data_IF_983204857590
#
_entry.id   IF_983204857590
#
_cell.length_a   1.000
_cell.length_b   1.000
_cell.length_c   1.000
_cell.angle_alpha   90.00
_cell.angle_beta   90.00
_cell.angle_gamma   90.00
#
_symmetry.space_group_name_H-M   'P 1'
#
loop_
_entity.id
_entity.type
_entity.pdbx_description
1 polymer ?
#
# COMPACT_ATOMS: atom_id res chain seq x y z
N UNK A 1 -12.22 -50.12 28.77
CA UNK A 1 -12.04 -49.99 27.43
C UNK A 1 -12.71 -49.05 26.69
N UNK A 2 -14.01 -49.04 26.67
CA UNK A 2 -15.09 -48.39 25.93
C UNK A 2 -15.13 -46.79 26.35
N UNK A 3 -15.20 -46.28 28.04
CA UNK A 3 -15.21 -45.58 28.65
C UNK A 3 -13.70 -44.84 28.83
N UNK A 4 -12.60 -45.02 28.00
CA UNK A 4 -11.27 -44.31 28.02
C UNK A 4 -11.19 -43.93 26.77
N UNK A 5 -11.49 -44.29 25.44
CA UNK A 5 -11.66 -44.25 24.50
C UNK A 5 -12.46 -42.98 24.10
N UNK A 6 -13.52 -42.70 24.99
CA UNK A 6 -15.08 -41.67 24.92
C UNK A 6 -14.38 -40.20 25.47
N UNK A 7 -13.39 -40.64 26.88
CA UNK A 7 -12.69 -39.78 27.50
C UNK A 7 -11.74 -39.14 26.81
N UNK A 8 -10.78 -40.12 26.15
CA UNK A 8 -9.99 -39.58 25.27
C UNK A 8 -10.67 -38.24 24.26
N UNK A 9 -11.73 -39.00 23.52
CA UNK A 9 -12.12 -38.14 22.44
C UNK A 9 -12.97 -36.68 22.72
N UNK A 10 -13.30 -36.79 24.30
CA UNK A 10 -14.03 -35.66 24.86
C UNK A 10 -12.73 -34.60 25.35
N UNK A 11 -11.77 -35.15 25.82
CA UNK A 11 -10.58 -34.24 26.13
C UNK A 11 -10.40 -33.76 24.39
N UNK A 12 -10.10 -34.13 23.98
CA UNK A 12 -9.36 -33.89 22.56
C UNK A 12 -10.32 -32.75 21.62
N UNK A 13 -11.64 -32.77 21.36
CA UNK A 13 -12.76 -32.38 21.64
C UNK A 13 -12.84 -31.01 22.74
N UNK A 14 -13.03 -30.78 23.40
CA UNK A 14 -12.56 -30.18 24.61
C UNK A 14 -11.04 -28.86 24.26
N UNK A 15 -10.25 -29.16 24.29
CA UNK A 15 -8.74 -28.59 23.58
C UNK A 15 -8.91 -28.30 22.39
N UNK A 16 -9.52 -28.83 21.67
CA UNK A 16 -10.13 -28.11 20.11
C UNK A 16 -10.88 -26.82 20.25
N UNK A 17 -12.05 -27.15 21.56
CA UNK A 17 -13.03 -25.97 21.12
C UNK A 17 -11.72 -24.98 22.30
N UNK A 18 -11.42 -25.37 22.71
CA UNK A 18 -10.69 -24.29 23.92
C UNK A 18 -9.49 -23.39 23.19
N UNK A 19 -9.00 -24.10 21.82
CA UNK A 19 -8.03 -23.38 21.14
C UNK A 19 -8.63 -22.51 20.06
N UNK A 20 -9.92 -22.83 19.72
CA UNK A 20 -11.06 -22.02 18.67
C UNK A 20 -11.50 -20.69 19.55
N UNK A 21 -11.66 -20.94 20.71
CA UNK A 21 -11.93 -20.04 21.60
C UNK A 21 -10.87 -18.84 22.22
N UNK A 22 -9.63 -19.38 22.05
CA UNK A 22 -8.52 -18.73 22.37
C UNK A 22 -8.40 -17.62 20.68
N UNK A 23 -8.11 -18.01 19.59
CA UNK A 23 -7.97 -17.49 18.45
C UNK A 23 -8.80 -16.70 18.41
N UNK A 24 -10.43 -17.00 18.38
CA UNK A 24 -11.56 -15.98 18.38
C UNK A 24 -11.35 -14.69 19.25
N UNK A 25 -11.23 -14.84 20.45
CA UNK A 25 -10.50 -14.15 21.16
C UNK A 25 -9.85 -12.83 21.13
N UNK A 26 -8.32 -13.69 20.49
CA UNK A 26 -7.50 -12.58 20.04
C UNK A 26 -8.38 -11.77 18.81
N UNK A 27 -8.46 -12.75 18.12
CA UNK A 27 -9.25 -11.76 17.04
C UNK A 27 -10.22 -10.53 17.26
N UNK A 28 -10.89 -10.97 18.07
CA UNK A 28 -11.45 -10.03 18.68
C UNK A 28 -11.20 -8.72 19.24
N UNK A 29 -10.23 -9.32 20.25
CA UNK A 29 -9.32 -8.24 20.69
C UNK A 29 -8.55 -6.89 19.27
N UNK A 30 -7.76 -8.07 18.63
CA UNK A 30 -7.50 -7.54 17.27
C UNK A 30 -8.45 -6.18 16.61
N UNK A 31 -9.77 -6.98 16.47
CA UNK A 31 -10.28 -5.83 15.72
C UNK A 31 -11.04 -4.72 16.39
N UNK A 32 -11.15 -4.71 17.73
CA UNK A 32 -11.50 -3.64 18.53
C UNK A 32 -10.35 -3.01 18.53
N UNK A 33 -8.91 -3.15 18.66
CA UNK A 33 -8.06 -2.42 18.66
C UNK A 33 -7.67 -1.73 16.85
N UNK A 34 -8.46 -2.62 16.36
CA UNK A 34 -7.88 -1.96 14.63
C UNK A 34 -8.90 -0.48 14.56
N UNK A 35 -10.72 -0.90 15.02
CA UNK A 35 -11.55 0.25 15.36
C UNK A 35 -11.21 1.27 16.05
N UNK A 36 -10.47 1.31 16.91
CA UNK A 36 -10.67 2.12 17.74
C UNK A 36 -9.37 3.18 17.30
N UNK A 37 -8.26 2.54 16.91
CA UNK A 37 -6.89 3.34 15.89
C UNK A 37 -7.56 3.59 14.36
N UNK A 38 -8.73 3.29 13.98
CA UNK A 38 -9.32 3.49 12.96
C UNK A 38 -9.63 5.00 13.16
N UNK A 39 -10.28 5.33 14.21
CA UNK A 39 -11.18 6.56 14.70
C UNK A 39 -10.39 7.35 15.12
N UNK A 40 -9.03 7.23 15.68
CA UNK A 40 -8.37 7.68 16.19
C UNK A 40 -7.43 8.51 15.15
N UNK A 41 -7.04 7.67 13.76
CA UNK A 41 -6.22 8.29 13.15
C UNK A 41 -7.17 9.00 12.00
N UNK A 42 -8.80 8.61 11.93
CA UNK A 42 -9.44 9.56 11.39
C UNK A 42 -9.33 11.15 11.85
N UNK A 43 -9.40 11.03 13.31
CA UNK A 43 -9.77 12.75 13.83
C UNK A 43 -8.07 12.92 14.05
N UNK A 44 -7.15 12.20 13.86
CA UNK A 44 -5.57 13.20 13.82
C UNK A 44 -5.45 13.25 12.37
N UNK A 45 -5.51 12.57 11.18
CA UNK A 45 -5.89 13.22 9.88
C UNK A 45 -6.44 14.49 9.89
N UNK A 46 -7.50 14.75 10.29
CA UNK A 46 -8.30 15.87 10.36
C UNK A 46 -7.58 17.21 11.00
N UNK A 47 -6.98 17.07 12.15
CA UNK A 47 -6.57 17.77 12.74
C UNK A 47 -5.26 18.05 12.67
N UNK A 48 -4.39 17.06 11.77
CA UNK A 48 -3.50 17.90 11.04
C UNK A 48 -3.43 18.26 9.69
N UNK A 49 -4.80 18.02 9.03
CA UNK A 49 -5.09 19.03 7.63
C UNK A 49 -5.61 20.45 7.81
N UNK A 50 -6.17 20.37 9.18
CA UNK A 50 -6.64 21.85 9.59
C UNK A 50 -5.37 23.24 9.57
N UNK A 51 -4.19 22.71 9.99
CA UNK A 51 -3.09 23.98 10.18
C UNK A 51 -2.72 23.69 8.66
N UNK A 52 -3.11 22.63 7.65
CA UNK A 52 -2.19 22.91 6.78
C UNK A 52 -2.48 23.57 5.72
N UNK A 53 -3.71 23.68 5.44
CA UNK A 53 -4.72 24.17 4.69
C UNK A 53 -4.13 25.97 4.32
N UNK A 54 -4.50 26.61 5.88
CA UNK A 54 -3.87 27.80 6.21
C UNK A 54 -2.48 28.23 5.33
N UNK A 55 -1.80 27.37 6.33
CA UNK A 55 -0.24 27.36 5.93
C UNK A 55 -0.25 27.64 4.33
N UNK A 56 -0.56 26.78 3.25
CA UNK A 56 -0.69 26.57 1.82
C UNK A 56 -1.19 28.16 1.06
N UNK A 57 -2.37 28.36 1.50
CA UNK A 57 -2.93 29.78 1.41
C UNK A 57 -1.88 30.60 1.82
N UNK A 58 -1.28 30.80 2.41
CA UNK A 58 -0.14 31.83 3.43
C UNK A 58 0.88 31.99 2.24
N UNK A 59 1.46 30.81 1.96
CA UNK A 59 2.83 30.38 1.02
C UNK A 59 2.16 31.17 -0.44
N UNK A 60 1.11 30.73 -1.18
CA UNK A 60 0.56 31.33 -1.98
C UNK A 60 -0.10 33.25 -2.13
N UNK A 61 -0.21 33.50 -0.41
CA UNK A 61 -0.41 35.16 -0.62
C UNK A 61 1.05 35.70 -0.68
N UNK A 62 2.48 34.85 0.49
CA UNK A 62 3.42 35.65 0.31
C UNK A 62 3.89 35.36 -1.39
N UNK A 63 3.70 34.48 -2.25
CA UNK A 63 4.13 34.48 -3.18
C UNK A 63 3.87 35.32 -4.28
N UNK A 64 2.38 35.64 -4.14
CA UNK A 64 1.62 36.36 -4.82
C UNK A 64 2.43 37.59 -4.70
N UNK A 65 2.53 38.51 -3.46
CA UNK A 65 2.66 39.62 -2.70
C UNK A 65 3.98 40.07 -3.00
N UNK A 66 4.85 38.84 -2.80
CA UNK A 66 6.15 39.37 -2.69
C UNK A 66 7.44 39.46 -4.06
N UNK A 67 7.05 38.36 -5.06
CA UNK A 67 7.59 38.10 -6.25
C UNK A 67 7.89 39.38 -7.01
N UNK A 68 7.28 39.97 -7.05
CA UNK A 68 7.02 41.28 -7.94
C UNK A 68 8.21 42.41 -7.53
N UNK A 69 8.18 41.99 -6.03
CA UNK A 69 9.16 43.11 -5.69
C UNK A 69 10.69 42.99 -5.76
N UNK A 70 10.67 41.60 -5.77
CA UNK A 70 12.24 40.86 -5.97
C UNK A 70 13.47 41.05 -7.07
N UNK A 71 14.79 41.28 -6.74
CA UNK A 71 15.11 41.32 -7.85
C UNK A 71 15.26 39.89 -8.66
N UNK A 72 15.87 39.81 -9.77
CA UNK A 72 15.87 38.71 -10.96
C UNK A 72 16.30 37.28 -10.21
N UNK A 73 17.31 37.64 -9.48
CA UNK A 73 18.18 36.60 -9.28
C UNK A 73 17.68 36.17 -7.76
N UNK A 74 16.66 36.85 -6.93
CA UNK A 74 15.97 36.64 -5.52
C UNK A 74 14.31 36.13 -5.96
N UNK A 75 14.43 36.43 -6.72
CA UNK A 75 12.89 36.07 -7.21
C UNK A 75 12.82 34.27 -7.36
N UNK A 76 14.15 33.83 -8.13
CA UNK A 76 14.58 32.30 -8.46
C UNK A 76 14.48 31.51 -7.45
N UNK A 77 15.62 32.24 -6.21
CA UNK A 77 15.88 31.58 -5.07
C UNK A 77 14.22 31.52 -4.18
N UNK A 78 13.60 32.20 -4.47
CA UNK A 78 12.49 32.93 -3.46
C UNK A 78 11.35 31.74 -3.87
N UNK A 79 11.45 31.21 -5.69
CA UNK A 79 10.53 30.51 -6.12
C UNK A 79 10.97 29.39 -5.78
N UNK A 80 12.02 29.01 -5.25
CA UNK A 80 12.62 27.46 -4.76
C UNK A 80 12.63 27.31 -3.50
N UNK A 81 12.92 28.37 -3.07
CA UNK A 81 12.27 28.08 -1.31
C UNK A 81 11.05 27.75 -1.40
N UNK A 82 9.93 28.22 -1.56
CA UNK A 82 8.67 28.20 -1.80
C UNK A 82 8.01 26.57 -2.23
N UNK A 83 9.09 26.31 -3.31
CA UNK A 83 7.90 25.15 -4.11
C UNK A 83 8.75 24.10 -3.29
N UNK A 84 9.89 24.26 -2.09
CA UNK A 84 10.12 23.35 -1.51
C UNK A 84 9.19 23.02 0.10
N UNK A 85 8.57 24.11 0.16
CA UNK A 85 7.90 24.56 1.31
C UNK A 85 6.48 23.57 1.19
N UNK A 86 6.04 24.12 -0.26
CA UNK A 86 4.96 23.10 -1.08
C UNK A 86 4.84 22.11 -1.26
N UNK A 87 5.66 21.56 -1.34
CA UNK A 87 6.77 19.96 -1.67
C UNK A 87 6.46 19.31 -0.34
N UNK A 88 6.59 20.19 0.90
CA UNK A 88 7.14 19.35 2.39
C UNK A 88 4.90 19.41 2.45
N UNK A 89 4.57 20.30 2.29
CA UNK A 89 2.93 20.01 2.96
C UNK A 89 2.60 19.38 2.18
N UNK A 90 2.94 18.47 0.69
CA UNK A 90 2.09 17.78 0.04
C UNK A 90 2.77 16.28 0.45
N UNK A 91 3.91 16.65 1.20
CA UNK A 91 4.32 14.52 1.49
C UNK A 91 3.61 14.51 3.12
N UNK A 92 3.53 15.51 4.10
CA UNK A 92 2.86 15.65 5.32
C UNK A 92 1.39 15.19 4.89
N UNK A 93 0.39 15.89 3.72
CA UNK A 93 -0.97 15.51 3.48
C UNK A 93 -0.84 14.56 3.10
N UNK A 94 -0.06 13.56 2.19
CA UNK A 94 -0.01 12.12 1.42
C UNK A 94 -0.04 11.23 2.59
N UNK A 95 0.78 11.33 3.65
CA UNK A 95 1.53 10.75 4.94
C UNK A 95 0.37 10.68 5.60
N UNK A 96 -0.29 11.57 5.84
CA UNK A 96 -1.79 11.82 7.27
C UNK A 96 -2.73 11.17 6.32
N UNK A 97 -2.76 11.31 4.68
CA UNK A 97 -3.64 10.43 3.85
C UNK A 97 -3.85 8.69 4.06
N UNK A 98 -2.61 8.39 3.65
CA UNK A 98 -2.36 7.41 3.86
C UNK A 98 -2.38 6.38 4.74
N UNK A 99 -1.92 7.29 6.17
CA UNK A 99 -2.13 6.37 7.78
C UNK A 99 -3.72 6.40 8.04
N UNK A 100 -4.03 7.53 7.48
CA UNK A 100 -6.01 7.75 7.98
C UNK A 100 -6.39 6.24 7.15
N UNK A 101 -6.16 6.24 5.59
CA UNK A 101 -6.66 4.88 4.68
C UNK A 101 -6.40 3.96 5.38
N UNK A 102 -5.11 3.55 5.61
CA UNK A 102 -4.77 1.91 6.32
C UNK A 102 -5.35 1.85 7.72
N UNK A 103 -5.68 3.14 8.84
CA UNK A 103 -6.35 2.95 10.17
C UNK A 103 -8.06 2.59 9.54
N UNK A 104 -8.28 2.95 8.52
CA UNK A 104 -9.88 2.96 8.34
C UNK A 104 -10.35 2.04 7.38
N UNK A 105 -9.11 0.89 6.97
CA UNK A 105 -9.61 0.36 5.87
C UNK A 105 -10.95 -0.80 6.39
N UNK A 106 -12.31 -0.38 5.79
CA UNK A 106 -13.71 -1.25 5.72
C UNK A 106 -13.24 -2.57 5.51
N UNK A 107 -13.92 -3.73 6.51
CA UNK A 107 -14.37 -4.81 5.60
C UNK A 107 -14.67 -4.63 4.31
N UNK A 108 -14.29 -6.02 3.48
CA UNK A 108 -14.55 -5.94 2.05
C UNK A 108 -15.74 -6.33 1.67
N UNK A 109 -15.98 -5.58 0.92
CA UNK A 109 -17.63 -5.97 -0.56
C UNK A 109 -17.08 -7.07 -0.82
N UNK A 110 -17.33 -8.10 -1.20
CA UNK A 110 -16.99 -9.44 -1.91
C UNK A 110 -17.77 -9.51 -3.01
N UNK A 111 -17.63 -9.08 -4.58
CA UNK A 111 -18.69 -8.89 -5.47
C UNK A 111 -17.42 -10.03 -6.59
N UNK A 112 -18.68 -10.63 -7.48
CA UNK A 112 -17.85 -11.00 -8.75
C UNK A 112 -17.16 -10.16 -9.68
N UNK A 113 -15.91 -10.11 -9.49
CA UNK A 113 -15.21 -9.00 -10.85
C UNK A 113 -14.24 -9.66 -11.71
N UNK A 114 -14.03 -8.72 -13.02
CA UNK A 114 -12.74 -9.66 -13.62
C UNK A 114 -11.32 -8.73 -13.35
N UNK A 115 -10.67 -9.98 -12.52
CA UNK A 115 -9.20 -9.59 -12.32
C UNK A 115 -8.18 -8.93 -13.39
N UNK A 116 -8.12 -9.54 -14.35
CA UNK A 116 -7.78 -9.02 -15.43
C UNK A 116 -7.91 -7.53 -15.93
N UNK A 117 -9.65 -7.19 -16.03
CA UNK A 117 -10.15 -6.03 -16.64
C UNK A 117 -9.26 -5.15 -15.35
N UNK A 118 -9.31 -5.03 -14.18
CA UNK A 118 -9.00 -4.36 -12.70
C UNK A 118 -7.19 -3.98 -13.03
N UNK A 119 -6.39 -5.31 -13.27
CA UNK A 119 -5.69 -5.16 -13.25
C UNK A 119 -5.08 -4.24 -14.54
N UNK A 120 -5.72 -4.09 -16.26
CA UNK A 120 -4.95 -3.94 -17.10
C UNK A 120 -5.70 -2.21 -16.93
N UNK A 121 -6.38 -1.60 -16.44
CA UNK A 121 -6.84 -0.93 -15.16
C UNK A 121 -5.61 0.35 -14.99
N UNK A 122 -5.35 -1.05 -14.04
CA UNK A 122 -4.12 0.39 -12.86
C UNK A 122 -2.65 -0.02 -13.70
N UNK A 123 -2.40 -1.00 -14.29
CA UNK A 123 -1.36 -1.06 -15.51
C UNK A 123 -1.60 -0.03 -16.72
N UNK A 124 -2.47 0.30 -17.08
CA UNK A 124 -2.96 1.30 -18.20
C UNK A 124 -2.61 3.20 -17.04
N UNK A 125 -3.11 2.83 -15.99
CA UNK A 125 -2.85 3.64 -15.43
C UNK A 125 -1.76 4.39 -14.86
N UNK A 126 -1.29 3.39 -14.20
CA UNK A 126 0.42 3.48 -13.87
C UNK A 126 1.20 4.20 -15.05
N UNK A 127 1.28 3.36 -16.26
CA UNK A 127 2.37 3.27 -17.46
C UNK A 127 2.42 5.06 -18.05
N UNK A 128 1.41 6.16 -17.41
CA UNK A 128 1.73 7.04 -17.84
C UNK A 128 2.45 7.74 -16.96
N UNK A 129 2.71 7.25 -15.99
CA UNK A 129 3.66 7.76 -14.68
C UNK A 129 5.29 7.89 -15.13
N UNK A 130 5.62 6.96 -16.22
CA UNK A 130 6.74 6.40 -17.05
C UNK A 130 6.64 5.86 -18.39
N UNK A 131 6.17 6.03 -19.35
CA UNK A 131 6.44 5.86 -20.62
C UNK A 131 7.48 4.74 -20.79
N UNK A 132 8.54 4.83 -20.19
CA UNK A 132 9.66 4.18 -21.30
C UNK A 132 9.79 3.15 -20.14
N UNK A 133 9.19 2.61 -19.46
CA UNK A 133 8.75 1.44 -18.71
C UNK A 133 8.56 -0.01 -19.08
N UNK A 134 9.00 -0.77 -20.19
CA UNK A 134 8.05 -2.01 -20.71
C UNK A 134 7.60 -2.89 -19.44
N UNK A 135 6.01 -2.86 -19.47
CA UNK A 135 5.07 -3.63 -18.65
C UNK A 135 4.77 -4.67 -19.26
N UNK A 136 5.03 -6.01 -18.88
CA UNK A 136 4.87 -7.12 -19.49
C UNK A 136 3.94 -7.92 -18.67
N UNK A 137 2.70 -8.38 -19.62
CA UNK A 137 1.57 -9.10 -18.46
C UNK A 137 1.39 -10.47 -19.52
N UNK A 138 1.74 -11.24 -18.31
CA UNK A 138 1.57 -12.52 -19.02
C UNK A 138 0.12 -13.17 -17.83
N UNK A 139 -0.76 -13.73 -18.32
CA UNK A 139 -1.92 -14.54 -17.91
C UNK A 139 -2.28 -15.94 -18.73
N UNK A 140 -2.42 -16.72 -17.96
CA UNK A 140 -3.03 -18.22 -18.19
C UNK A 140 -4.63 -17.75 -18.65
N UNK A 141 -5.65 -17.04 -18.18
CA UNK A 141 -6.71 -16.66 -18.74
C UNK A 141 -6.89 -15.49 -19.40
N UNK A 142 -8.06 -15.08 -20.36
CA UNK A 142 -8.55 -13.59 -20.83
C UNK A 142 -9.38 -12.99 -19.89
N UNK A 143 -10.30 -13.67 -18.94
CA UNK A 143 -11.32 -13.07 -18.03
C UNK A 143 -10.84 -14.09 -16.64
N UNK A 144 -10.77 -13.82 -15.70
CA UNK A 144 -10.38 -14.10 -14.49
C UNK A 144 -11.81 -13.34 -13.28
N UNK A 145 -12.53 -14.53 -13.09
CA UNK A 145 -13.68 -14.03 -12.38
C UNK A 145 -13.17 -13.99 -10.64
N UNK A 146 -13.33 -13.45 -9.75
CA UNK A 146 -12.93 -13.71 -8.52
C UNK A 146 -13.78 -12.57 -7.72
N UNK A 147 -14.37 -13.23 -6.35
CA UNK A 147 -14.96 -12.74 -5.22
C UNK A 147 -14.38 -12.14 -4.56
N UNK A 148 -14.03 -10.87 -5.07
CA UNK A 148 -13.13 -9.77 -3.96
C UNK A 148 -14.04 -8.01 -4.25
N UNK A 149 -13.76 -7.29 -3.14
CA UNK A 149 -13.43 -6.17 -3.36
C UNK A 149 -12.85 -5.56 -4.57
N UNK A 150 -13.46 -5.10 -5.47
CA UNK A 150 -12.86 -4.27 -6.31
C UNK A 150 -11.70 -3.19 -6.35
N UNK A 151 -12.47 -2.45 -5.04
CA UNK A 151 -11.17 -1.08 -5.33
C UNK A 151 -10.11 -1.18 -4.03
N UNK A 152 -10.21 -2.51 -3.32
CA UNK A 152 -9.39 -2.77 -2.12
C UNK A 152 -8.04 -3.71 -3.05
N UNK A 153 -8.55 -4.64 -4.21
CA UNK A 153 -7.71 -5.08 -4.71
C UNK A 153 -7.33 -4.34 -5.65
N UNK A 154 -8.11 -3.31 -6.38
CA UNK A 154 -7.08 -2.39 -6.73
C UNK A 154 -5.60 -1.83 -6.83
N UNK A 155 -6.46 -1.40 -5.24
CA UNK A 155 -5.22 -0.62 -4.36
C UNK A 155 -4.01 -1.54 -4.08
N UNK A 156 -4.43 -3.16 -4.13
CA UNK A 156 -2.77 -4.03 -3.74
C UNK A 156 -2.50 -4.05 -5.81
N UNK A 157 -2.66 -4.30 -6.88
CA UNK A 157 -2.29 -4.11 -7.81
C UNK A 157 -1.28 -2.49 -7.95
N UNK A 158 -2.38 -1.48 -7.87
CA UNK A 158 -1.39 -0.06 -7.87
C UNK A 158 -0.14 -0.23 -6.75
N UNK A 159 -0.39 -0.62 -5.02
CA UNK A 159 0.88 -0.30 -4.46
C UNK A 159 1.81 -1.53 -5.34
N UNK A 160 1.80 -2.34 -5.94
CA UNK A 160 3.00 -3.38 -5.75
C UNK A 160 3.35 -2.69 -7.35
N UNK A 161 2.94 -2.62 -8.34
CA UNK A 161 3.21 -1.73 -9.66
C UNK A 161 3.86 -0.33 -9.33
N UNK A 162 3.14 0.53 -8.65
CA UNK A 162 4.16 1.71 -8.25
C UNK A 162 4.85 1.09 -8.06
N UNK A 163 5.02 0.54 -6.34
CA UNK A 163 6.98 0.16 -5.91
C UNK A 163 7.69 -0.68 -6.74
N UNK A 164 7.08 -1.14 -7.82
CA UNK A 164 8.21 -1.60 -8.72
C UNK A 164 9.03 -0.62 -9.77
N UNK A 165 7.79 0.56 -10.07
CA UNK A 165 8.12 1.78 -10.60
C UNK A 165 9.22 2.68 -10.09
N UNK A 166 8.84 2.92 -8.85
CA UNK A 166 9.86 3.60 -8.07
C UNK A 166 11.10 2.99 -7.36
N UNK A 167 11.21 1.22 -7.35
CA UNK A 167 12.61 0.43 -7.67
C UNK A 167 13.39 0.80 -8.60
N UNK A 168 12.63 0.99 -9.52
CA UNK A 168 13.07 1.04 -11.40
C UNK A 168 13.86 2.76 -10.99
N UNK A 169 13.12 3.57 -10.77
CA UNK A 169 13.92 5.08 -10.73
C UNK A 169 15.27 4.98 -9.89
N UNK A 170 14.79 4.30 -8.35
CA UNK A 170 16.12 4.92 -7.62
C UNK A 170 17.30 3.73 -8.33
N UNK A 171 17.07 2.74 -8.83
CA UNK A 171 18.14 2.43 -9.74
C UNK A 171 18.61 3.11 -10.79
N UNK A 172 18.00 3.41 -11.69
CA UNK A 172 18.28 4.77 -12.10
C UNK A 172 19.23 6.28 -12.00
N UNK A 173 19.06 6.35 -11.05
CA UNK A 173 19.99 7.12 -10.27
C UNK A 173 21.09 6.74 -10.07
N UNK A 174 21.78 5.39 -10.07
CA UNK A 174 23.26 4.92 -9.92
C UNK A 174 23.54 4.03 -11.29
N UNK A 175 22.81 3.85 -12.24
CA UNK A 175 22.94 3.07 -13.42
C UNK A 175 21.97 3.94 -14.89
N UNK A 176 22.04 4.74 -15.14
CA UNK A 176 20.92 5.58 -16.30
C UNK A 176 20.58 4.86 -17.55
N UNK A 177 21.65 3.82 -17.87
CA UNK A 177 21.83 2.85 -19.26
C UNK A 177 20.75 1.28 -19.69
N UNK A 178 20.07 1.98 -18.02
CA UNK A 178 19.36 0.28 -18.07
C UNK A 178 17.96 -0.23 -18.30
N UNK A 179 17.76 -1.23 -19.24
CA UNK A 179 16.29 -1.58 -19.93
C UNK A 179 15.60 -1.52 -18.46
N UNK A 180 14.23 -0.70 -18.85
CA UNK A 180 13.27 -0.52 -17.15
C UNK A 180 12.60 -1.80 -17.50
N UNK A 181 12.26 -2.88 -16.58
CA UNK A 181 10.91 -3.55 -17.20
C UNK A 181 10.58 -4.11 -15.73
N UNK A 182 9.52 -4.29 -16.17
CA UNK A 182 8.35 -4.78 -14.83
C UNK A 182 7.60 -5.45 -15.38
N UNK A 183 7.49 -7.30 -14.98
CA UNK A 183 7.20 -8.34 -15.87
C UNK A 183 5.40 -8.81 -14.36
N UNK A 184 4.29 -8.77 -15.11
CA UNK A 184 3.61 -8.89 -14.00
C UNK A 184 2.60 -10.40 -14.57
N UNK A 185 2.13 -11.38 -13.52
CA UNK A 185 2.01 -12.88 -13.92
C UNK A 185 0.75 -12.90 -13.03
N UNK A 186 -0.16 -12.79 -13.79
CA UNK A 186 -1.59 -13.53 -13.10
C UNK A 186 -1.82 -14.90 -13.53
N UNK A 187 -2.09 -15.41 -12.44
CA UNK A 187 -2.26 -17.24 -12.96
C UNK A 187 -3.56 -17.68 -11.83
N UNK A 188 -4.24 -18.46 -12.63
CA UNK A 188 -5.75 -18.85 -11.64
C UNK A 188 -5.52 -20.16 -11.97
N UNK A 189 -5.30 -21.03 -10.65
CA UNK A 189 -5.48 -22.62 -10.63
C UNK A 189 -7.11 -22.94 -9.90
N UNK A 190 -7.72 -23.69 -9.63
CA UNK A 190 -8.33 -24.48 -9.15
C UNK A 190 -9.21 -23.64 -8.29
N UNK A 191 -8.27 -23.44 -6.89
CA UNK A 191 -9.00 -22.56 -5.65
C UNK A 191 -8.11 -21.95 -5.78
N UNK A 192 -7.51 -21.37 -6.08
CA UNK A 192 -6.40 -19.91 -5.61
C UNK A 192 -6.06 -19.23 -7.00
N UNK A 193 -5.51 -17.72 -7.02
CA UNK A 193 -5.17 -16.50 -8.19
C UNK A 193 -3.89 -16.77 -7.91
N UNK A 194 -3.04 -16.93 -8.18
CA UNK A 194 -1.61 -15.85 -7.81
C UNK A 194 -0.88 -15.01 -8.91
N UNK A 195 -0.56 -14.06 -7.96
CA UNK A 195 -0.51 -12.75 -8.58
C UNK A 195 1.08 -12.07 -8.09
N UNK A 196 1.72 -12.05 -9.05
CA UNK A 196 3.20 -11.99 -9.56
C UNK A 196 3.94 -10.90 -9.83
N UNK A 197 3.95 -10.10 -9.38
CA UNK A 197 5.10 -8.74 -9.78
C UNK A 197 6.45 -8.72 -9.79
N UNK A 198 7.48 -8.73 -11.03
CA UNK A 198 9.12 -8.36 -10.81
C UNK A 198 9.82 -7.39 -11.54
N UNK A 199 10.19 -6.78 -10.55
CA UNK A 199 11.19 -5.31 -11.08
C UNK A 199 12.61 -5.89 -11.52
N UNK A 200 12.47 -5.50 -12.83
CA UNK A 200 14.67 -5.36 -12.67
C UNK A 200 14.87 -3.98 -11.97
N UNK A 201 14.59 -3.34 -11.29
CA UNK A 201 15.00 -2.06 -9.84
C UNK A 201 16.25 -2.48 -8.80
N UNK A 202 16.40 -1.74 -7.75
CA UNK A 202 17.25 -2.20 -7.22
C UNK A 202 17.08 -3.21 -6.48
N UNK A 203 15.86 -4.01 -6.32
CA UNK A 203 15.34 -5.17 -5.68
C UNK A 203 15.55 -4.40 -3.95
N UNK A 204 15.46 -6.15 -2.98
CA UNK A 204 15.94 -6.22 -1.46
C UNK A 204 17.20 -6.40 -1.08
N UNK A 205 18.26 -6.08 -1.79
CA UNK A 205 19.47 -6.54 -1.30
C UNK A 205 20.23 -5.14 -0.12
N UNK A 206 19.85 -3.87 -0.01
CA UNK A 206 19.62 -3.31 0.66
C UNK A 206 18.88 -3.46 2.36
N UNK A 207 18.09 -4.10 2.37
CA UNK A 207 17.20 -4.56 3.48
C UNK A 207 18.00 -5.42 4.95
N UNK A 208 18.45 -4.31 5.43
CA UNK A 208 19.24 -5.15 7.09
C UNK A 208 18.01 -5.83 7.60
N UNK A 209 17.75 -6.84 7.69
CA UNK A 209 16.58 -7.63 8.06
C UNK A 209 15.65 -8.48 7.45
N UNK A 210 14.68 -9.24 8.60
CA UNK A 210 14.39 -9.91 7.72
C UNK A 210 13.52 -9.58 6.85
N UNK A 211 13.14 -10.47 5.48
CA UNK A 211 12.22 -10.44 4.60
C UNK A 211 10.70 -9.37 4.79
N UNK A 212 10.42 -10.73 6.24
CA UNK A 212 9.21 -10.54 6.55
C UNK A 212 9.02 -9.24 7.33
N UNK A 213 9.87 -8.66 7.76
CA UNK A 213 9.48 -7.12 8.33
C UNK A 213 9.55 -5.90 7.44
N UNK A 214 9.89 -6.37 5.84
CA UNK A 214 9.32 -5.34 4.76
C UNK A 214 7.21 -5.07 4.76
N UNK A 215 6.40 -6.02 5.36
CA UNK A 215 5.33 -6.16 5.21
C UNK A 215 4.66 -5.63 7.40
N UNK A 216 5.52 -4.89 7.98
CA UNK A 216 5.10 -4.49 8.92
C UNK A 216 4.72 -2.77 8.24
N UNK A 217 3.96 -2.16 8.93
CA UNK A 217 3.64 -0.60 8.82
C UNK A 217 4.84 0.29 9.26
N UNK A 218 5.35 1.00 8.54
CA UNK A 218 6.18 1.77 8.98
C UNK A 218 7.66 1.70 8.05
N UNK A 219 7.38 0.49 7.84
CA UNK A 219 8.97 -0.42 7.41
C UNK A 219 9.26 0.81 5.94
N UNK A 220 10.19 1.08 5.74
CA UNK A 220 10.48 1.56 4.71
C UNK A 220 11.81 2.04 4.21
N UNK A 221 12.63 1.80 3.21
CA UNK A 221 14.31 2.46 2.66
C UNK A 221 14.23 3.59 2.01
N UNK A 222 13.09 4.06 1.27
CA UNK A 222 13.00 5.33 0.62
C UNK A 222 12.99 6.12 1.41
N UNK A 223 13.84 7.46 1.01
CA UNK A 223 13.70 8.74 1.69
C UNK A 223 12.39 9.30 1.68
N UNK A 224 11.52 9.09 0.88
CA UNK A 224 10.42 9.96 1.05
C UNK A 224 9.27 8.81 1.51
N UNK A 225 9.56 8.16 1.47
CA UNK A 225 8.77 6.63 1.71
C UNK A 225 7.63 6.83 2.98
N UNK A 226 6.35 6.54 2.70
CA UNK A 226 5.45 6.04 4.30
C UNK A 226 5.66 5.16 4.95
N UNK A 227 6.13 3.80 4.01
CA UNK A 227 5.96 2.48 4.54
C UNK A 227 4.98 1.98 4.73
N UNK A 228 4.13 2.23 4.16
CA UNK A 228 2.62 1.66 4.67
C UNK A 228 1.56 0.89 3.52
N UNK A 229 2.58 1.27 1.96
CA UNK A 229 1.92 0.38 1.38
C UNK A 229 2.01 -1.09 1.24
N UNK A 230 3.46 -1.74 1.51
CA UNK A 230 3.41 -3.18 1.76
C UNK A 230 2.33 -3.45 2.51
N UNK A 231 1.91 -2.64 3.76
CA UNK A 231 1.59 -3.56 5.34
C UNK A 231 -0.33 -3.52 4.62
N UNK A 232 -0.67 -2.25 3.59
CA UNK A 232 -1.71 -2.57 2.91
C UNK A 232 -2.27 -3.24 2.13
N UNK A 233 -1.03 -4.01 1.33
CA UNK A 233 -1.81 -4.79 0.61
C UNK A 233 -1.43 -6.19 1.82
N UNK A 234 -0.47 -7.02 2.29
CA UNK A 234 -0.48 -7.19 3.48
C UNK A 234 -2.18 -7.50 4.31
N UNK A 235 -2.51 -6.51 4.77
CA UNK A 235 -4.21 -6.30 5.37
C UNK A 235 -4.88 -7.24 4.10
N UNK A 236 -5.19 -6.32 2.92
CA UNK A 236 -5.81 -6.56 2.13
C UNK A 236 -6.04 -8.04 1.28
N UNK A 237 -5.02 -8.63 1.17
CA UNK A 237 -4.82 -9.55 0.97
C UNK A 237 -5.04 -11.02 1.81
N UNK A 238 -4.82 -10.60 3.18
CA UNK A 238 -5.16 -11.35 4.86
C UNK A 238 -6.89 -11.09 4.87
N UNK A 239 -7.50 -9.50 4.32
CA UNK A 239 -8.92 -9.87 4.86
C UNK A 239 -10.04 -10.41 3.05
N UNK A 240 -9.05 -10.73 2.80
CA UNK A 240 -9.72 -11.76 1.17
C UNK A 240 -9.04 -13.33 1.21
N UNK A 241 -8.40 -13.54 2.63
CA UNK A 241 -8.00 -15.31 2.73
C UNK A 241 -6.76 -15.83 2.26
N UNK A 242 -5.90 -14.48 1.71
CA UNK A 242 -5.20 -14.52 1.01
C UNK A 242 -3.62 -14.90 1.85
N UNK A 243 -2.48 -14.97 1.11
CA UNK A 243 -1.48 -14.57 1.81
C UNK A 243 -0.32 -14.08 0.41
N UNK A 244 1.15 -13.40 1.57
CA UNK A 244 2.19 -12.72 0.78
C UNK A 244 3.15 -13.49 1.10
#
# INVERSE_FOLDING_TARGET
IKTDKDMEILNRNFNLMTDQLKDQQEKLIINERHEAWGNLARKLAHEIKNPLTPIQLTIDRIKNKYLTHLSNDDQENFKENLKIINNQIKQIENLVNEFSDFARMPKPILKDNDLILLLNENIKLLSEMDKTIEINLKKNDDKILFKCDKEQIGRVFFNLIKNSIESIHQKLEKDPDFVKKISIEILKNNDSIKFIVVDNGIGFNQIKGKIKDILNPYFTTKKNGTGLGLSIVNKIINDHNGNI
#
